data_IF_446889631936
#
_entry.id   IF_446889631936
#
_cell.length_a   1.000
_cell.length_b   1.000
_cell.length_c   1.000
_cell.angle_alpha   90.00
_cell.angle_beta   90.00
_cell.angle_gamma   90.00
#
_symmetry.space_group_name_H-M   'P 1'
#
loop_
_entity.id
_entity.type
_entity.pdbx_description
1 polymer ?
#
# COMPACT_ATOMS: atom_id res chain seq x y z
N UNK A 1 -42.06 33.15 2.87
CA UNK A 1 -40.70 31.77 2.37
C UNK A 1 -39.87 31.98 3.68
N UNK A 2 -39.84 31.05 4.44
CA UNK A 2 -38.53 30.49 5.26
C UNK A 2 -37.44 30.51 4.79
N UNK A 3 -36.76 31.08 4.70
CA UNK A 3 -35.43 29.68 4.04
C UNK A 3 -35.10 28.94 4.70
N UNK A 4 -34.89 27.47 5.52
CA UNK A 4 -34.41 26.41 6.05
C UNK A 4 -32.81 26.89 5.28
N UNK A 5 -32.14 27.37 6.35
CA UNK A 5 -30.71 27.36 6.49
C UNK A 5 -30.32 26.08 7.08
N UNK A 6 -30.44 24.55 6.10
CA UNK A 6 -29.40 23.54 6.59
C UNK A 6 -28.07 23.78 7.00
N UNK A 7 -28.13 23.77 8.43
CA UNK A 7 -26.93 23.72 9.30
C UNK A 7 -26.19 22.54 8.87
N UNK A 8 -25.33 22.93 7.50
CA UNK A 8 -24.04 21.59 7.77
C UNK A 8 -23.07 21.84 8.79
N UNK A 9 -23.64 20.76 9.79
CA UNK A 9 -22.75 20.89 10.79
C UNK A 9 -21.47 20.81 10.76
N UNK A 10 -20.37 21.29 10.54
CA UNK A 10 -19.24 21.48 9.57
C UNK A 10 -18.53 20.76 10.82
N UNK A 11 -18.16 19.57 11.06
CA UNK A 11 -17.24 18.53 11.45
C UNK A 11 -16.03 19.40 11.75
N UNK A 12 -15.32 20.02 12.53
CA UNK A 12 -14.39 20.69 12.38
C UNK A 12 -13.25 19.95 11.57
N UNK A 13 -13.08 20.55 10.40
CA UNK A 13 -12.09 19.20 9.76
C UNK A 13 -10.54 19.46 10.41
N UNK A 14 -10.09 18.57 11.07
CA UNK A 14 -8.87 18.35 11.09
C UNK A 14 -7.78 19.02 10.01
N UNK A 15 -6.93 19.74 9.91
CA UNK A 15 -6.54 20.07 8.74
C UNK A 15 -6.02 19.36 7.70
N UNK A 16 -6.04 19.15 6.28
CA UNK A 16 -5.90 18.29 5.56
C UNK A 16 -4.43 17.56 5.59
N UNK A 17 -3.81 18.90 5.84
CA UNK A 17 -2.59 18.58 5.75
C UNK A 17 -1.83 17.38 6.81
N UNK A 18 -2.56 17.38 7.88
CA UNK A 18 -2.27 16.56 8.68
C UNK A 18 -2.52 15.06 8.93
N UNK A 19 -3.62 14.62 7.03
CA UNK A 19 -3.73 13.36 7.13
C UNK A 19 -3.71 12.95 5.91
N UNK A 20 -3.90 13.72 4.85
CA UNK A 20 -3.84 13.11 3.52
C UNK A 20 -2.10 12.98 2.58
N UNK A 21 -1.14 13.98 3.20
CA UNK A 21 0.03 13.58 3.23
C UNK A 21 0.60 11.83 3.64
N UNK A 22 0.56 11.70 5.33
CA UNK A 22 0.83 10.15 5.64
C UNK A 22 -0.16 9.40 5.07
N UNK A 23 -1.26 9.36 4.49
CA UNK A 23 -2.34 8.45 4.13
C UNK A 23 -1.37 8.01 2.60
N UNK A 24 -1.64 9.13 1.71
CA UNK A 24 -0.52 9.15 0.34
C UNK A 24 0.77 8.48 0.52
N UNK A 25 1.19 8.67 1.36
CA UNK A 25 2.57 8.30 1.31
C UNK A 25 2.51 6.14 2.34
N UNK A 26 1.34 5.98 2.86
CA UNK A 26 1.30 4.68 3.12
C UNK A 26 0.23 3.93 1.89
N UNK A 27 -0.32 4.40 1.19
CA UNK A 27 -1.12 3.69 -0.04
C UNK A 27 0.27 3.57 -0.54
N UNK A 28 0.84 4.18 -1.12
CA UNK A 28 2.50 4.19 -1.69
C UNK A 28 3.42 3.36 -1.52
N UNK A 29 3.75 2.71 -0.93
CA UNK A 29 4.54 1.98 -0.25
C UNK A 29 3.98 0.75 -0.66
N UNK A 30 3.09 0.08 -0.12
CA UNK A 30 2.98 -1.78 -0.76
C UNK A 30 2.46 -1.91 -1.55
N UNK A 31 2.14 -0.71 -2.87
CA UNK A 31 1.90 -0.82 -4.45
C UNK A 31 3.51 -1.13 -4.51
N UNK A 32 4.26 0.02 -4.38
CA UNK A 32 5.62 -0.32 -5.02
C UNK A 32 6.65 -1.74 -4.23
N UNK A 33 6.53 -2.03 -3.35
CA UNK A 33 6.47 -3.17 -2.60
C UNK A 33 6.60 -4.15 -3.80
N UNK A 34 5.12 -4.70 -3.86
CA UNK A 34 4.24 -5.84 -4.69
C UNK A 34 4.96 -5.62 -6.23
N UNK A 35 4.91 -4.60 -7.01
CA UNK A 35 5.43 -4.23 -8.25
C UNK A 35 6.80 -4.18 -8.39
N UNK A 36 7.44 -4.20 -7.72
CA UNK A 36 9.31 -4.04 -8.01
C UNK A 36 10.03 -4.72 -7.28
N UNK A 37 9.85 -4.90 -5.77
CA UNK A 37 10.49 -5.48 -4.63
C UNK A 37 10.40 -6.63 -4.65
N UNK A 38 8.89 -7.04 -4.97
CA UNK A 38 8.91 -8.53 -5.68
C UNK A 38 9.75 -9.33 -6.32
N UNK A 39 10.10 -8.20 -6.85
CA UNK A 39 11.38 -8.56 -8.69
C UNK A 39 12.07 -8.93 -8.18
N UNK A 40 12.94 -7.98 -7.46
CA UNK A 40 14.29 -7.86 -6.92
C UNK A 40 14.43 -9.11 -6.05
N UNK A 41 13.15 -9.29 -4.73
CA UNK A 41 13.46 -10.44 -4.20
C UNK A 41 13.72 -11.65 -4.66
N UNK A 42 12.99 -12.14 -5.80
CA UNK A 42 13.05 -13.28 -6.34
C UNK A 42 14.00 -13.64 -7.41
N UNK A 43 14.74 -12.60 -7.98
CA UNK A 43 15.70 -12.14 -8.52
C UNK A 43 17.47 -12.80 -7.54
N UNK A 44 17.04 -12.30 -6.25
CA UNK A 44 17.90 -12.63 -5.25
C UNK A 44 18.00 -13.81 -4.99
N UNK A 45 16.43 -14.09 -4.80
CA UNK A 45 16.42 -15.84 -4.21
C UNK A 45 16.52 -17.21 -5.52
N UNK A 46 16.85 -16.81 -6.62
CA UNK A 46 17.76 -17.24 -7.62
C UNK A 46 16.81 -17.84 -8.89
N UNK A 47 15.39 -17.05 -8.62
CA UNK A 47 14.31 -17.66 -9.82
C UNK A 47 14.50 -17.32 -11.01
N UNK A 48 14.48 -18.13 -12.17
CA UNK A 48 14.56 -17.40 -13.41
C UNK A 48 13.10 -16.23 -14.17
N UNK A 49 13.68 -14.99 -14.54
CA UNK A 49 13.11 -14.16 -15.22
C UNK A 49 11.82 -14.80 -15.76
N UNK A 50 11.14 -16.27 -16.48
CA UNK A 50 10.51 -16.03 -17.12
C UNK A 50 9.18 -16.91 -15.87
N UNK A 51 9.84 -17.06 -14.08
CA UNK A 51 8.99 -17.39 -13.50
C UNK A 51 8.62 -16.36 -13.03
N UNK A 52 9.61 -15.43 -12.54
CA UNK A 52 9.36 -14.02 -12.28
C UNK A 52 8.46 -12.94 -12.49
N UNK A 53 8.82 -12.94 -13.82
CA UNK A 53 7.33 -12.52 -14.80
C UNK A 53 6.33 -12.91 -14.59
N UNK A 54 6.07 -14.42 -14.84
CA UNK A 54 4.51 -15.05 -14.37
C UNK A 54 4.22 -14.52 -13.35
N UNK A 55 4.80 -15.01 -12.29
CA UNK A 55 4.49 -14.77 -10.52
C UNK A 55 3.34 -13.36 -10.74
N UNK A 56 4.90 -12.20 -10.81
CA UNK A 56 4.58 -10.81 -10.67
C UNK A 56 3.65 -10.00 -11.18
N UNK A 57 3.53 -10.50 -12.79
CA UNK A 57 2.33 -9.98 -13.53
C UNK A 57 0.57 -10.09 -12.98
N UNK A 58 0.66 -11.30 -12.29
CA UNK A 58 -0.66 -11.58 -11.73
C UNK A 58 -0.82 -10.59 -10.58
N UNK A 59 0.22 -10.65 -9.68
CA UNK A 59 0.23 -9.29 -8.57
C UNK A 59 -0.94 -8.15 -8.94
N UNK A 60 -0.51 -7.95 -10.30
CA UNK A 60 -1.35 -6.12 -10.24
C UNK A 60 -2.99 -6.73 -11.01
N UNK A 61 -3.46 -7.74 -10.66
CA UNK A 61 -4.87 -8.45 -10.74
C UNK A 61 -6.08 -7.23 -9.91
N UNK A 62 -5.48 -7.61 -8.86
CA UNK A 62 -6.32 -6.76 -7.87
C UNK A 62 -6.36 -5.71 -7.91
N UNK A 63 -5.87 -4.48 -8.26
CA UNK A 63 -6.10 -3.15 -8.87
C UNK A 63 -7.12 -3.33 -10.08
N UNK A 64 -6.77 -4.03 -11.23
CA UNK A 64 -7.96 -3.81 -12.13
C UNK A 64 -9.23 -4.34 -11.85
N UNK A 65 -9.26 -5.33 -10.68
CA UNK A 65 -10.70 -5.55 -10.17
C UNK A 65 -11.17 -5.43 -9.20
N UNK A 66 -10.33 -3.89 -8.72
CA UNK A 66 -10.96 -2.97 -7.47
C UNK A 66 -12.84 -2.83 -7.86
N UNK A 67 -12.90 -2.91 -9.19
CA UNK A 67 -14.35 -2.43 -9.12
C UNK A 67 -15.62 -3.26 -8.87
N UNK A 68 -15.10 -4.37 -8.89
CA UNK A 68 -15.65 -5.44 -8.40
C UNK A 68 -16.10 -6.05 -6.81
N UNK A 69 -15.34 -5.23 -5.83
CA UNK A 69 -15.17 -5.19 -4.50
C UNK A 69 -15.37 -3.71 -3.72
N UNK A 70 -15.12 -2.85 -4.87
CA UNK A 70 -15.61 -1.48 -4.10
C UNK A 70 -17.06 -1.26 -3.28
N UNK A 71 -17.82 -1.68 -3.94
CA UNK A 71 -19.02 -1.17 -3.43
C UNK A 71 -19.23 -2.18 -2.43
N UNK A 72 -18.51 -3.31 -1.84
CA UNK A 72 -18.46 -3.67 -0.76
C UNK A 72 -17.93 -2.83 0.50
N UNK A 73 -16.64 -2.27 0.27
CA UNK A 73 -16.11 -1.51 0.65
C UNK A 73 -16.77 -0.10 1.06
N UNK A 74 -17.70 -0.07 -0.02
CA UNK A 74 -18.36 1.39 0.33
C UNK A 74 -19.98 1.28 1.02
N UNK A 75 -20.15 0.09 0.93
CA UNK A 75 -21.70 -0.41 1.68
C UNK A 75 -21.43 -0.22 3.57
N UNK A 76 -19.78 -1.55 3.54
CA UNK A 76 -20.01 -2.17 4.94
C UNK A 76 -18.84 -1.33 6.03
N UNK A 77 -18.86 -1.24 7.24
CA UNK A 77 -18.05 -0.19 7.53
C UNK A 77 -17.50 1.07 7.14
N UNK A 78 -17.12 2.23 8.30
CA UNK A 78 -16.35 3.08 7.95
C UNK A 78 -15.28 3.04 6.99
N UNK A 79 -14.76 3.99 6.33
CA UNK A 79 -13.50 4.40 5.42
C UNK A 79 -12.29 4.20 6.64
N UNK A 80 -12.38 4.60 7.53
CA UNK A 80 -11.18 4.58 8.63
C UNK A 80 -11.33 3.58 8.97
N UNK A 81 -12.23 2.33 9.35
CA UNK A 81 -12.06 0.95 9.50
C UNK A 81 -11.21 0.40 9.03
N UNK A 82 -11.89 0.10 7.32
CA UNK A 82 -11.03 -0.07 6.69
C UNK A 82 -9.55 0.16 6.24
N UNK A 83 -9.01 1.43 6.16
CA UNK A 83 -8.02 1.62 5.92
C UNK A 83 -7.12 1.25 7.17
N UNK A 84 -7.61 1.49 8.81
CA UNK A 84 -6.47 1.20 9.24
C UNK A 84 -6.54 -0.72 9.71
N UNK A 85 -7.52 -1.58 9.47
CA UNK A 85 -7.67 -2.90 9.28
C UNK A 85 -6.76 -3.69 8.05
N UNK A 86 -6.46 -2.60 6.56
CA UNK A 86 -5.95 -2.82 5.78
C UNK A 86 -4.20 -2.86 6.03
N UNK A 87 -4.16 -1.74 6.38
CA UNK A 87 -2.73 -0.86 7.11
C UNK A 87 -1.99 -2.60 8.22
N UNK A 88 -3.07 -2.91 9.19
CA UNK A 88 -2.47 -4.03 9.95
C UNK A 88 -2.37 -5.03 9.23
N UNK A 89 -3.13 -5.61 8.34
CA UNK A 89 -2.67 -6.69 7.45
C UNK A 89 -1.71 -6.05 6.69
N UNK A 90 -1.38 -5.76 6.42
CA UNK A 90 -0.08 -5.33 5.31
C UNK A 90 0.95 -5.41 5.85
N UNK A 91 1.28 -4.96 7.01
CA UNK A 91 2.15 -4.95 8.31
C UNK A 91 2.47 -6.38 8.82
N UNK A 92 1.57 -7.05 9.36
CA UNK A 92 1.43 -8.28 9.58
C UNK A 92 1.87 -9.68 8.21
N UNK A 93 1.11 -9.02 6.82
CA UNK A 93 1.88 -10.11 5.85
C UNK A 93 3.43 -9.51 5.64
N UNK A 94 3.83 -8.38 5.35
CA UNK A 94 5.15 -8.00 5.55
C UNK A 94 6.00 -8.96 6.68
N UNK A 95 5.62 -8.88 7.95
CA UNK A 95 6.28 -9.51 8.97
C UNK A 95 6.41 -10.96 8.70
N UNK A 96 5.06 -11.45 8.49
CA UNK A 96 5.11 -13.24 7.73
C UNK A 96 6.12 -14.17 6.66
N UNK A 97 6.26 -12.52 5.90
CA UNK A 97 7.28 -12.93 4.35
C UNK A 97 8.32 -12.82 5.08
N UNK A 98 8.98 -11.95 5.97
CA UNK A 98 10.17 -12.24 6.53
C UNK A 98 10.67 -13.48 7.12
N UNK A 99 9.27 -14.18 7.59
CA UNK A 99 9.45 -15.33 8.36
C UNK A 99 9.39 -16.72 7.52
N UNK A 100 9.23 -16.32 6.44
CA UNK A 100 8.60 -17.43 5.33
C UNK A 100 9.60 -17.74 4.52
N UNK A 101 10.67 -16.56 4.18
CA UNK A 101 12.07 -16.87 3.35
C UNK A 101 12.60 -17.80 3.78
N UNK A 102 12.95 -17.84 5.25
CA UNK A 102 14.16 -19.31 4.99
C UNK A 102 13.42 -20.57 5.48
N UNK A 103 12.24 -20.79 4.79
CA UNK A 103 11.38 -22.24 5.19
C UNK A 103 11.42 -22.99 3.74
N UNK A 104 11.64 -24.39 3.55
CA UNK A 104 11.18 -24.73 2.48
C UNK A 104 10.63 -24.51 1.33
N UNK A 105 9.55 -24.48 2.05
CA UNK A 105 7.93 -23.51 1.49
C UNK A 105 8.17 -22.13 0.92
N UNK A 106 8.93 -21.56 0.79
CA UNK A 106 9.39 -19.95 0.79
C UNK A 106 8.98 -19.40 -0.63
N UNK A 107 8.82 -19.95 -1.93
CA UNK A 107 8.19 -20.03 -2.90
C UNK A 107 6.77 -19.86 -2.82
N UNK A 108 6.08 -20.69 -2.59
CA UNK A 108 4.57 -21.02 -1.90
C UNK A 108 3.85 -19.50 -1.01
N UNK A 109 4.50 -19.87 -0.07
CA UNK A 109 4.30 -18.71 1.10
C UNK A 109 4.83 -17.46 0.73
N UNK A 110 5.80 -17.06 -0.13
CA UNK A 110 5.55 -15.39 -0.46
C UNK A 110 4.59 -15.51 -1.52
N UNK A 111 4.63 -16.03 -2.42
CA UNK A 111 3.71 -15.64 -3.86
C UNK A 111 2.37 -15.48 -2.53
N UNK A 112 1.92 -16.46 -1.73
CA UNK A 112 0.72 -16.16 -1.20
C UNK A 112 0.32 -15.06 -0.46
N UNK A 113 1.53 -14.48 0.00
CA UNK A 113 1.67 -13.45 1.08
C UNK A 113 1.31 -12.18 0.40
N UNK A 114 1.91 -12.21 -0.87
CA UNK A 114 2.48 -11.30 -1.82
C UNK A 114 0.67 -10.43 -2.95
N UNK A 115 0.05 -11.90 -2.70
CA UNK A 115 -1.20 -11.71 -3.02
C UNK A 115 -2.41 -11.50 -1.97
N UNK A 116 -2.29 -11.27 -0.37
CA UNK A 116 -2.96 -10.87 0.60
C UNK A 116 -2.12 -9.37 0.44
N UNK A 117 -1.22 -9.07 0.47
CA UNK A 117 -0.49 -7.76 0.53
C UNK A 117 -1.30 -6.68 -0.87
N UNK A 118 -1.38 -7.64 -2.36
CA UNK A 118 -2.04 -7.24 -3.15
C UNK A 118 -3.47 -6.71 -3.07
N UNK A 119 -3.98 -7.47 -2.14
CA UNK A 119 -5.86 -7.37 -2.49
C UNK A 119 -5.86 -6.72 -1.31
N UNK A 120 -4.96 -6.45 -0.26
CA UNK A 120 -5.18 -5.18 1.23
C UNK A 120 -4.63 -4.29 0.73
N UNK A 121 -3.42 -4.02 -0.01
CA UNK A 121 -3.27 -2.91 -0.64
C UNK A 121 -4.79 -1.95 -1.84
N UNK A 122 -5.26 -3.15 -2.76
CA UNK A 122 -5.95 -2.73 -3.49
C UNK A 122 -7.35 -2.08 -2.97
N UNK A 123 -7.57 -2.59 -1.66
CA UNK A 123 -8.81 -2.34 -0.75
C UNK A 123 -8.53 -0.85 0.10
N UNK A 124 -7.29 -0.83 0.44
CA UNK A 124 -6.75 0.40 1.36
C UNK A 124 -7.37 1.57 0.33
N UNK A 125 -6.12 1.80 -0.68
CA UNK A 125 -7.01 2.02 -2.44
C UNK A 125 -8.15 2.61 -1.92
N UNK A 126 -9.13 1.94 -2.17
CA UNK A 126 -10.63 2.21 -2.52
C UNK A 126 -10.95 2.93 -1.27
N UNK A 127 -10.79 2.52 -0.28
CA UNK A 127 -11.04 2.97 1.00
C UNK A 127 -10.54 4.54 1.40
N UNK A 128 -8.83 4.78 1.24
CA UNK A 128 -8.45 5.94 1.38
C UNK A 128 -9.07 7.00 0.17
N UNK A 129 -8.92 6.42 -0.83
CA UNK A 129 -9.47 7.34 -1.73
C UNK A 129 -11.41 7.97 -1.85
N UNK A 130 -12.31 7.00 -0.67
CA UNK A 130 -13.40 7.24 -0.13
C UNK A 130 -13.11 8.09 0.56
N UNK A 131 -12.37 7.52 1.30
CA UNK A 131 -11.76 8.66 2.83
C UNK A 131 -11.98 10.46 2.85
N UNK A 132 -10.80 10.69 1.52
CA UNK A 132 -10.38 11.59 0.61
C UNK A 132 -11.96 12.32 -0.06
N UNK A 133 -12.27 11.81 -0.91
CA UNK A 133 -13.61 12.57 -1.82
C UNK A 133 -14.68 12.88 -0.24
N UNK A 134 -15.09 12.09 0.86
CA UNK A 134 -15.99 12.54 1.90
C UNK A 134 -15.15 13.60 2.85
N UNK A 135 -14.18 13.76 2.89
CA UNK A 135 -13.14 14.20 3.96
C UNK A 135 -12.92 16.07 3.92
N UNK A 136 -13.21 16.01 2.09
CA UNK A 136 -12.72 17.39 1.36
C UNK A 136 -13.80 18.01 0.68
N UNK A 137 -13.61 18.90 0.58
CA UNK A 137 -14.31 19.93 -0.42
C UNK A 137 -14.05 19.86 -1.56
N UNK A 138 -14.71 20.30 -2.89
CA UNK A 138 -14.20 19.72 -4.36
C UNK A 138 -13.02 20.90 -4.25
N UNK A 139 -13.24 21.56 -4.15
CA UNK A 139 -12.17 22.94 -3.85
C UNK A 139 -11.05 22.59 -3.11
N UNK A 140 -10.81 22.20 -2.27
CA UNK A 140 -9.69 21.47 -1.27
C UNK A 140 -9.42 20.03 -2.02
N UNK A 141 -10.50 19.24 -2.54
CA UNK A 141 -9.69 17.69 -3.42
C UNK A 141 -9.02 18.46 -4.20
N UNK A 142 -9.46 19.44 -5.19
CA UNK A 142 -8.77 20.16 -6.15
C UNK A 142 -7.37 20.35 -6.21
N UNK A 143 -7.59 20.97 -5.10
CA UNK A 143 -5.55 21.98 -4.26
C UNK A 143 -4.94 20.64 -3.73
N UNK A 144 -5.30 20.11 -2.75
CA UNK A 144 -4.69 18.61 -2.54
C UNK A 144 -4.43 17.31 -3.55
N UNK A 145 -4.84 17.48 -4.34
CA UNK A 145 -4.79 16.19 -5.92
C UNK A 145 -3.10 16.76 -6.15
N UNK A 146 -2.69 17.73 -6.75
CA UNK A 146 -1.03 17.92 -6.52
C UNK A 146 -0.47 17.04 -4.81
N UNK A 147 -0.72 17.47 -4.05
CA UNK A 147 -0.34 17.05 -2.81
C UNK A 147 -0.42 15.57 -2.63
N UNK A 148 -1.30 14.53 -2.80
CA UNK A 148 -1.34 13.33 -2.97
C UNK A 148 -0.83 12.70 -4.05
N UNK A 149 -0.33 12.98 -5.00
CA UNK A 149 0.57 12.61 -6.10
C UNK A 149 1.86 12.93 -5.64
N UNK A 150 2.03 13.84 -4.81
CA UNK A 150 3.36 14.05 -4.64
C UNK A 150 4.10 12.90 -3.40
N UNK A 151 3.65 12.75 -2.53
CA UNK A 151 3.64 11.52 -1.26
C UNK A 151 3.64 10.72 -1.74
N UNK A 152 2.68 9.90 -2.97
CA UNK A 152 2.85 8.89 -3.51
C UNK A 152 4.02 8.78 -3.75
N UNK A 153 4.40 9.45 -4.88
CA UNK A 153 5.53 9.30 -5.06
C UNK A 153 6.79 9.38 -4.45
N UNK A 154 7.08 10.17 -3.63
CA UNK A 154 7.71 10.14 -2.44
C UNK A 154 7.74 8.93 -1.81
N UNK A 155 6.45 7.86 -1.50
CA UNK A 155 6.81 7.07 -1.03
C UNK A 155 7.16 5.81 -1.96
N UNK A 156 6.79 5.88 -3.46
CA UNK A 156 7.95 5.14 -4.70
C UNK A 156 9.26 5.64 -4.82
N UNK A 157 9.96 6.41 -4.38
CA UNK A 157 11.17 6.93 -4.29
C UNK A 157 11.78 6.33 -3.15
N UNK A 158 11.21 6.82 -1.97
CA UNK A 158 11.49 5.65 -0.63
C UNK A 158 11.74 4.50 -0.51
N UNK A 159 10.61 3.55 -1.21
CA UNK A 159 10.55 2.28 -1.37
C UNK A 159 11.40 1.56 -2.21
N UNK A 160 11.84 2.07 -3.65
CA UNK A 160 13.27 2.04 -4.26
C UNK A 160 14.33 2.24 -3.53
N UNK A 161 14.46 3.22 -3.17
CA UNK A 161 15.54 3.76 -2.82
C UNK A 161 16.02 3.68 -1.37
N UNK A 162 15.85 3.86 -0.91
CA UNK A 162 15.85 3.76 0.78
C UNK A 162 15.75 2.37 1.13
N UNK A 163 14.81 1.67 0.96
CA UNK A 163 14.61 0.23 1.46
C UNK A 163 15.76 -0.76 0.53
N UNK A 164 16.13 -0.70 -0.95
CA UNK A 164 16.20 -1.31 -1.24
C UNK A 164 17.85 -0.79 -0.88
N UNK A 165 18.43 0.12 -0.64
CA UNK A 165 19.58 0.20 -0.28
C UNK A 165 19.91 -0.08 1.56
N UNK A 166 19.12 0.14 2.27
CA UNK A 166 19.14 -0.44 3.60
C UNK A 166 19.27 -2.15 3.35
N UNK A 167 18.63 -2.76 2.78
CA UNK A 167 18.58 -4.21 2.71
C UNK A 167 19.67 -5.04 1.95
N UNK A 168 20.30 -3.86 1.01
CA UNK A 168 21.76 -4.20 0.11
C UNK A 168 22.95 -3.46 1.16
N UNK A 169 23.00 -3.03 2.29
CA UNK A 169 23.87 -2.40 3.26
C UNK A 169 23.98 -3.23 4.56
N UNK A 170 22.71 -4.06 5.06
CA UNK A 170 22.36 -5.33 5.95
C UNK A 170 23.26 -6.10 5.30
N UNK A 171 22.44 -6.70 4.22
CA UNK A 171 22.76 -8.12 3.81
C UNK A 171 24.69 -8.12 3.43
N UNK A 172 24.94 -6.95 3.05
CA UNK A 172 26.93 -6.84 3.85
C UNK A 172 27.08 -7.00 4.61
N UNK A 173 26.87 -6.27 5.54
CA UNK A 173 26.99 -6.38 7.74
C UNK A 173 27.10 -7.84 7.88
N UNK A 174 25.61 -8.17 7.18
CA UNK A 174 25.59 -10.26 8.10
C UNK A 174 26.49 -10.86 7.30
N UNK A 175 27.05 -10.82 6.23
CA UNK A 175 27.95 -11.40 5.00
C UNK A 175 29.32 -11.38 5.88
N UNK A 176 29.49 -10.12 6.56
CA UNK A 176 30.87 -9.94 7.34
C UNK A 176 30.90 -10.20 8.58
N UNK A 177 29.84 -10.47 9.57
CA UNK A 177 30.05 -11.07 10.44
C UNK A 177 29.48 -12.65 10.82
N UNK A 178 29.33 -13.18 9.55
CA UNK A 178 29.29 -14.80 9.20
C UNK A 178 30.66 -15.34 8.61
N UNK A 179 31.54 -14.19 8.70
CA UNK A 179 32.99 -14.76 7.87
C UNK A 179 33.84 -15.15 9.10
N UNK A 180 33.72 -14.80 10.29
CA UNK A 180 34.33 -14.92 11.54
C UNK A 180 33.80 -15.78 12.59
#
# INVERSE_FOLDING_TARGET
>A
MKQHTIHHNQLNPKSPWKWVPTLYFSEGLPNILVAEISVLMYQQLGLSNELITFYTSWFYLPWVLKPFWSPFVELLKTKRWWIIAMELLLGASFAAMAFSIPTTFWLQSTICLFWIIAFSSATHDIAADGFYMLGLSEHDQALFNGIRNTFYKIASIFGKGFLVFLAGSLQVLFRWQIRF
#
